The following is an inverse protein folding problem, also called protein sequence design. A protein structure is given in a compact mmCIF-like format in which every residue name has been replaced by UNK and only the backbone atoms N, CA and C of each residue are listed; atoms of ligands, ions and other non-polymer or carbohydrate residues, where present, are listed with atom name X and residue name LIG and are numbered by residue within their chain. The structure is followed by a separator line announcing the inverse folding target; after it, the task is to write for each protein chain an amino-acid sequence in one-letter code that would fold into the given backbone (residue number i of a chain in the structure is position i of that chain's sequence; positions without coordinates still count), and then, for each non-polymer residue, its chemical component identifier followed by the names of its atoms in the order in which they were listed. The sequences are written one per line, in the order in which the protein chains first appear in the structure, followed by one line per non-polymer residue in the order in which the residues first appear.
data_IF_645212353417
#
_entry.id   IF_645212353417
#
_cell.length_a   1.000
_cell.length_b   1.000
_cell.length_c   1.000
_cell.angle_alpha   90.00
_cell.angle_beta   90.00
_cell.angle_gamma   90.00
#
_symmetry.space_group_name_H-M   'P 1'
#
loop_
_entity.id
_entity.type
_entity.pdbx_description
1 polymer ?
#
# COMPACT_ATOMS: atom_id res chain seq x y z
N UNK A 1 -17.09 15.94 -9.73
CA UNK A 1 -15.74 14.76 -9.18
C UNK A 1 -16.68 13.58 -8.38
N UNK A 2 -17.00 12.59 -9.02
CA UNK A 2 -17.14 11.03 -8.36
C UNK A 2 -17.49 10.17 -9.27
N UNK A 3 -16.37 9.64 -9.45
CA UNK A 3 -16.81 8.32 -10.30
C UNK A 3 -16.43 6.70 -9.60
N UNK A 4 -16.36 7.02 -8.17
CA UNK A 4 -15.62 5.93 -7.25
C UNK A 4 -16.82 4.88 -6.75
N UNK A 5 -18.16 5.75 -6.68
CA UNK A 5 -19.07 4.41 -5.76
C UNK A 5 -19.57 3.55 -7.12
N UNK A 6 -19.39 3.58 -8.39
CA UNK A 6 -19.86 2.42 -9.18
C UNK A 6 -19.00 0.82 -8.73
N UNK A 7 -18.16 0.87 -8.07
CA UNK A 7 -17.09 -0.21 -8.41
C UNK A 7 -17.47 -1.49 -7.69
N UNK A 8 -17.89 -1.29 -6.33
CA UNK A 8 -18.66 -1.71 -4.85
C UNK A 8 -19.88 -2.67 -5.52
N UNK A 9 -20.76 -2.23 -6.20
CA UNK A 9 -21.70 -2.71 -6.34
C UNK A 9 -21.54 -4.60 -7.09
N UNK A 10 -20.62 -4.61 -7.87
CA UNK A 10 -20.88 -5.43 -8.93
C UNK A 10 -19.54 -6.73 -8.14
N UNK A 11 -18.96 -6.55 -7.04
CA UNK A 11 -18.58 -8.13 -6.43
C UNK A 11 -19.22 -9.05 -5.40
N UNK A 12 -20.55 -8.33 -5.44
CA UNK A 12 -21.67 -8.92 -4.54
C UNK A 12 -22.27 -9.94 -4.99
N UNK A 13 -21.83 -10.36 -6.67
CA UNK A 13 -23.19 -11.32 -7.53
C UNK A 13 -22.44 -12.31 -8.00
N UNK A 14 -21.17 -12.67 -7.40
CA UNK A 14 -20.65 -14.00 -7.41
C UNK A 14 -20.40 -14.99 -6.51
N UNK A 15 -21.63 -14.58 -5.26
CA UNK A 15 -21.77 -15.58 -4.27
C UNK A 15 -22.84 -15.75 -4.47
N UNK A 16 -23.92 -16.34 -6.10
CA UNK A 16 -24.82 -17.01 -5.40
C UNK A 16 -24.39 -19.06 -5.29
N UNK A 17 -24.82 -19.73 -4.50
CA UNK A 17 -24.68 -20.72 -4.54
C UNK A 17 -25.57 -21.40 -5.54
N UNK A 18 -25.16 -22.38 -6.70
CA UNK A 18 -25.80 -22.60 -7.39
C UNK A 18 -26.20 -23.98 -6.81
N UNK A 19 -27.77 -23.70 -6.18
CA UNK A 19 -28.08 -25.44 -5.73
C UNK A 19 -28.38 -26.09 -7.14
N UNK A 20 -27.54 -26.85 -7.01
CA UNK A 20 -27.99 -27.71 -8.18
C UNK A 20 -29.22 -29.00 -7.67
N UNK A 21 -30.11 -28.42 -7.83
CA UNK A 21 -31.77 -29.59 -8.08
C UNK A 21 -31.35 -30.41 -9.14
N UNK A 22 -31.05 -31.78 -9.10
CA UNK A 22 -30.57 -32.93 -9.69
C UNK A 22 -32.67 -33.43 -9.19
N UNK A 23 -33.01 -33.73 -10.05
CA UNK A 23 -34.28 -34.74 -9.35
C UNK A 23 -33.85 -36.63 -9.48
N UNK A 24 -33.82 -36.50 -8.22
CA UNK A 24 -33.88 -38.33 -7.88
C UNK A 24 -34.82 -38.92 -8.60
N UNK A 25 -34.49 -39.29 -10.20
CA UNK A 25 -34.70 -40.42 -10.45
C UNK A 25 -34.68 -41.95 -9.76
N UNK A 26 -35.74 -42.50 -9.24
CA UNK A 26 -35.95 -43.42 -7.82
C UNK A 26 -35.62 -44.85 -9.51
N UNK A 27 -34.06 -45.23 -9.66
CA UNK A 27 -34.38 -45.88 -10.59
C UNK A 27 -34.76 -47.69 -10.47
N UNK A 28 -35.65 -48.11 -10.12
CA UNK A 28 -35.29 -49.83 -9.50
C UNK A 28 -34.95 -50.44 -10.64
N UNK A 29 -33.70 -50.94 -10.72
CA UNK A 29 -33.05 -52.02 -10.96
C UNK A 29 -32.52 -52.67 -10.04
N UNK A 30 -33.07 -54.36 -9.86
CA UNK A 30 -32.47 -54.72 -9.00
C UNK A 30 -31.32 -56.04 -9.67
N UNK A 31 -30.00 -55.64 -9.59
CA UNK A 31 -29.29 -56.67 -9.81
C UNK A 31 -28.03 -56.51 -8.94
N UNK A 32 -27.26 -57.93 -7.68
CA UNK A 32 -26.76 -57.12 -6.74
C UNK A 32 -24.98 -56.93 -7.30
N UNK A 33 -25.20 -55.85 -6.14
CA UNK A 33 -23.84 -55.19 -5.84
C UNK A 33 -23.98 -55.09 -4.40
N UNK A 34 -22.23 -56.05 -3.81
CA UNK A 34 -21.76 -55.96 -2.76
C UNK A 34 -22.42 -54.76 -1.96
N UNK A 35 -22.55 -54.51 -0.65
CA UNK A 35 -23.03 -53.35 0.40
C UNK A 35 -21.27 -52.29 0.28
N UNK A 36 -21.69 -51.79 -0.69
CA UNK A 36 -20.81 -50.48 -0.69
C UNK A 36 -21.19 -49.41 0.51
N UNK A 37 -20.02 -49.59 1.61
CA UNK A 37 -19.83 -48.62 2.69
C UNK A 37 -19.69 -47.15 1.89
N UNK A 38 -21.15 -46.30 1.83
CA UNK A 38 -21.35 -45.15 1.76
C UNK A 38 -20.22 -44.35 2.68
N UNK A 39 -19.26 -43.95 2.52
CA UNK A 39 -18.50 -42.74 3.62
C UNK A 39 -19.27 -41.85 3.94
N UNK A 40 -19.51 -41.65 5.17
CA UNK A 40 -20.01 -40.01 5.62
C UNK A 40 -19.34 -38.83 4.81
N UNK A 41 -20.20 -38.28 4.30
CA UNK A 41 -20.05 -36.66 3.58
C UNK A 41 -18.89 -35.66 4.44
N UNK A 42 -18.63 -35.11 3.99
CA UNK A 42 -17.13 -34.49 4.19
C UNK A 42 -17.45 -33.19 4.72
N UNK A 43 -19.08 -32.78 4.80
CA UNK A 43 -19.85 -31.90 5.96
C UNK A 43 -20.24 -32.66 7.03
N UNK A 44 -20.06 -33.88 7.26
CA UNK A 44 -20.42 -34.62 9.01
C UNK A 44 -19.17 -34.50 9.23
N UNK A 45 -17.55 -34.64 8.74
CA UNK A 45 -16.41 -34.51 10.00
C UNK A 45 -16.37 -32.53 10.25
N UNK A 46 -16.82 -32.18 9.18
CA UNK A 46 -16.75 -30.58 9.23
C UNK A 46 -17.37 -30.33 10.49
N UNK A 47 -18.81 -30.48 10.76
CA UNK A 47 -19.81 -30.85 12.07
C UNK A 47 -19.26 -31.13 13.25
N UNK A 48 -18.44 -32.64 13.18
CA UNK A 48 -17.55 -32.94 14.30
C UNK A 48 -16.13 -32.01 14.83
N UNK A 49 -15.92 -31.66 13.87
CA UNK A 49 -14.86 -30.74 13.92
C UNK A 49 -15.21 -29.91 14.49
N UNK A 50 -15.94 -28.40 14.00
CA UNK A 50 -17.11 -27.46 14.29
C UNK A 50 -16.79 -27.53 15.82
N UNK A 51 -17.38 -28.85 16.43
CA UNK A 51 -17.68 -28.80 17.95
C UNK A 51 -16.82 -28.34 18.93
N UNK A 52 -15.62 -29.40 19.13
CA UNK A 52 -14.54 -29.42 19.49
C UNK A 52 -13.62 -27.87 19.44
N UNK A 53 -14.16 -27.06 18.06
CA UNK A 53 -13.42 -25.55 17.85
C UNK A 53 -13.94 -24.58 18.39
N UNK A 54 -15.60 -24.95 18.36
CA UNK A 54 -15.99 -24.26 19.13
C UNK A 54 -15.91 -23.82 20.53
N UNK A 55 -15.82 -24.69 21.43
CA UNK A 55 -15.75 -24.93 22.59
C UNK A 55 -14.01 -24.37 22.80
N UNK A 56 -13.30 -24.56 22.12
CA UNK A 56 -11.86 -24.19 22.41
C UNK A 56 -12.22 -22.51 21.81
N UNK A 57 -13.05 -22.33 21.13
CA UNK A 57 -13.01 -20.36 21.38
C UNK A 57 -13.60 -19.95 22.06
N UNK A 58 -14.76 -21.04 22.44
CA UNK A 58 -15.29 -20.51 23.80
C UNK A 58 -14.76 -20.44 25.09
N UNK A 59 -13.68 -21.20 25.02
CA UNK A 59 -12.35 -21.40 26.44
C UNK A 59 -11.74 -20.01 25.95
N UNK A 60 -10.94 -19.40 25.04
CA UNK A 60 -10.34 -18.38 24.64
C UNK A 60 -10.77 -17.46 24.71
N UNK A 61 -12.43 -17.35 24.60
CA UNK A 61 -13.27 -15.83 24.46
C UNK A 61 -13.97 -15.64 25.56
N UNK A 62 -13.87 -16.70 26.84
CA UNK A 62 -14.63 -16.81 27.68
C UNK A 62 -13.58 -15.84 28.82
N UNK A 63 -13.73 -14.86 28.79
CA UNK A 63 -13.33 -13.70 29.99
C UNK A 63 -14.10 -13.48 31.57
N UNK A 64 -13.59 -13.67 32.21
CA UNK A 64 -14.09 -13.34 34.03
C UNK A 64 -15.09 -12.37 33.87
N UNK A 65 -15.91 -12.56 35.24
CA UNK A 65 -17.39 -12.10 35.11
C UNK A 65 -17.07 -10.42 35.64
N UNK A 66 -15.90 -9.58 35.42
CA UNK A 66 -16.02 -8.23 35.22
C UNK A 66 -15.26 -7.47 34.45
N UNK A 67 -14.64 -8.28 33.16
CA UNK A 67 -13.97 -7.68 32.06
C UNK A 67 -14.81 -8.06 30.78
N UNK A 68 -14.60 -6.96 30.11
CA UNK A 68 -15.05 -6.99 28.37
C UNK A 68 -14.78 -8.34 27.79
N UNK A 69 -14.64 -8.94 26.74
CA UNK A 69 -14.34 -10.42 26.77
C UNK A 69 -13.24 -9.42 25.11
N UNK A 70 -12.24 -10.16 25.13
CA UNK A 70 -11.04 -9.82 24.08
C UNK A 70 -11.29 -8.81 23.53
N UNK A 71 -12.01 -9.07 22.42
CA UNK A 71 -12.10 -8.46 21.10
C UNK A 71 -12.86 -7.15 21.30
N UNK A 72 -14.02 -7.47 22.16
CA UNK A 72 -14.26 -5.52 22.47
C UNK A 72 -13.73 -4.65 23.28
N UNK A 73 -12.74 -5.30 24.08
CA UNK A 73 -11.57 -4.38 24.70
C UNK A 73 -10.60 -4.02 23.61
N UNK A 74 -10.33 -4.78 22.51
CA UNK A 74 -9.73 -4.40 21.10
C UNK A 74 -10.15 -3.42 20.87
N UNK A 75 -11.64 -3.46 20.12
CA UNK A 75 -12.14 -2.36 19.43
C UNK A 75 -12.61 -1.03 20.16
N UNK A 76 -12.22 -1.48 21.53
CA UNK A 76 -12.09 -0.63 22.45
C UNK A 76 -11.16 0.47 22.52
N UNK A 77 -9.86 -0.06 23.23
CA UNK A 77 -8.97 0.56 22.91
C UNK A 77 -8.24 1.14 21.82
N UNK A 78 -8.71 0.52 20.74
CA UNK A 78 -8.37 0.78 19.39
C UNK A 78 -9.09 2.11 18.97
N UNK A 79 -10.44 2.39 19.16
CA UNK A 79 -11.19 3.35 19.25
C UNK A 79 -11.14 4.49 20.48
N UNK A 80 -11.16 3.99 21.69
CA UNK A 80 -11.04 5.07 22.77
C UNK A 80 -9.93 6.36 22.17
N UNK A 81 -9.43 6.60 21.53
CA UNK A 81 -8.70 8.05 21.15
C UNK A 81 -9.13 8.85 19.64
N UNK A 82 -10.16 8.06 18.91
CA UNK A 82 -10.17 8.77 17.85
C UNK A 82 -10.83 9.70 18.09
N UNK A 83 -12.22 9.70 19.23
CA UNK A 83 -12.98 10.91 19.25
C UNK A 83 -11.83 12.03 19.05
N UNK A 84 -11.15 12.14 20.34
CA UNK A 84 -10.00 13.05 20.43
C UNK A 84 -9.28 13.85 19.58
N UNK A 85 -8.60 12.94 18.50
CA UNK A 85 -8.29 13.04 17.60
C UNK A 85 -9.13 13.62 16.25
N UNK A 86 -9.93 13.39 16.72
CA UNK A 86 -11.07 14.31 15.45
C UNK A 86 -11.40 15.82 15.93
N UNK A 87 -11.57 15.64 16.99
CA UNK A 87 -12.03 16.66 18.03
C UNK A 87 -10.43 17.88 17.92
N UNK A 88 -9.26 17.57 17.65
CA UNK A 88 -7.81 18.44 17.54
C UNK A 88 -7.92 18.59 16.54
N UNK A 89 -8.14 17.94 15.41
CA UNK A 89 -8.15 18.17 13.84
C UNK A 89 -9.05 19.07 13.27
N UNK A 90 -10.19 19.19 14.01
CA UNK A 90 -11.02 20.14 14.11
C UNK A 90 -10.86 21.35 14.44
N UNK A 91 -10.40 21.40 15.37
CA UNK A 91 -10.12 22.83 16.50
C UNK A 91 -8.88 23.70 15.83
N UNK A 92 -7.87 22.75 15.16
CA UNK A 92 -6.95 23.31 14.55
C UNK A 92 -7.88 23.88 12.86
N UNK A 93 -8.58 22.75 12.40
CA UNK A 93 -8.99 23.66 11.54
C UNK A 93 -9.84 24.82 11.50
N UNK A 94 -10.31 25.16 12.60
CA UNK A 94 -11.35 26.52 13.02
C UNK A 94 -10.51 27.55 13.29
N UNK A 95 -9.13 26.91 14.21
CA UNK A 95 -8.54 27.92 14.05
C UNK A 95 -7.06 28.77 12.93
N UNK A 96 -7.05 27.96 12.20
CA UNK A 96 -6.62 28.22 11.11
C UNK A 96 -7.88 29.11 9.97
N UNK A 97 -8.95 28.99 10.00
CA UNK A 97 -9.98 29.60 9.19
C UNK A 97 -10.01 30.78 10.52
N UNK A 98 -9.87 30.84 11.52
CA UNK A 98 -10.15 32.23 12.19
C UNK A 98 -9.46 33.10 12.02
N UNK A 99 -7.87 32.68 11.73
CA UNK A 99 -6.61 33.22 11.55
C UNK A 99 -6.46 33.65 10.15
N UNK A 100 -7.20 33.01 9.40
CA UNK A 100 -7.47 33.14 7.85
C UNK A 100 -8.64 34.60 7.47
N UNK A 101 -9.45 34.66 8.44
CA UNK A 101 -10.28 35.96 8.40
C UNK A 101 -9.59 36.67 9.14
N UNK A 102 -8.95 36.75 10.10
CA UNK A 102 -8.56 37.68 10.72
C UNK A 102 -7.58 38.67 9.75
N UNK A 103 -6.74 37.27 9.00
CA UNK A 103 -5.72 38.38 7.68
C UNK A 103 -6.50 39.05 6.41
N UNK A 104 -7.56 38.18 6.22
CA UNK A 104 -8.80 39.01 5.12
C UNK A 104 -9.22 40.14 5.85
N UNK A 105 -9.60 40.53 7.02
CA UNK A 105 -10.04 41.63 7.65
C UNK A 105 -8.74 42.51 7.24
N UNK A 106 -8.01 42.15 7.50
CA UNK A 106 -6.60 43.18 6.85
C UNK A 106 -6.45 43.74 5.71
N UNK A 107 -6.97 42.77 4.61
CA UNK A 107 -6.93 42.80 3.50
C UNK A 107 -8.14 43.54 2.52
N UNK A 108 -9.15 43.27 3.47
CA UNK A 108 -10.90 44.11 3.32
C UNK A 108 -10.43 45.73 2.40
N UNK A 109 -10.07 46.20 3.42
CA UNK A 109 -9.95 47.00 3.45
C UNK A 109 -8.41 47.96 2.24
N UNK A 110 -7.72 47.38 2.13
CA UNK A 110 -6.50 47.58 1.41
C UNK A 110 -6.97 47.50 -0.23
N UNK A 111 -8.05 46.89 -0.63
CA UNK A 111 -8.63 47.06 -1.84
C UNK A 111 -9.16 48.48 -2.55
N UNK A 112 -9.10 49.60 -1.59
CA UNK A 112 -9.45 50.91 -2.35
C UNK A 112 -8.18 51.57 -2.59
N UNK A 113 -6.88 51.03 -2.82
CA UNK A 113 -5.29 51.43 -2.90
C UNK A 113 -5.03 50.46 -4.66
N UNK A 114 -5.65 50.40 -5.20
CA UNK A 114 -5.84 49.96 -6.88
C UNK A 114 -4.94 50.01 -7.58
N UNK A 115 -4.14 51.03 -7.42
CA UNK A 115 -2.84 51.27 -8.06
C UNK A 115 -1.73 51.72 -6.52
N UNK A 116 -0.83 50.69 -5.56
CA UNK A 116 0.47 50.71 -5.05
C UNK A 116 1.48 50.04 -6.39
N UNK A 117 1.51 50.90 -7.20
CA UNK A 117 2.56 50.93 -7.98
C UNK A 117 4.04 51.31 -7.29
N UNK A 118 4.13 49.94 -6.44
CA UNK A 118 6.10 50.59 -5.92
C UNK A 118 6.83 50.79 -6.90
N UNK A 119 7.24 51.88 -7.38
CA UNK A 119 8.49 52.09 -8.53
C UNK A 119 10.24 51.69 -8.08
N UNK A 120 9.74 50.34 -8.47
CA UNK A 120 10.98 49.62 -8.30
C UNK A 120 12.52 50.07 -9.25
N UNK A 121 13.89 50.71 -8.95
CA UNK A 121 14.52 51.11 -9.51
C UNK A 121 15.33 50.20 -10.49
N UNK A 122 14.59 48.29 -10.14
CA UNK A 122 15.52 47.33 -10.93
C UNK A 122 13.61 46.46 -11.20
N UNK A 123 13.68 46.65 -11.85
CA UNK A 123 12.02 46.02 -12.19
C UNK A 123 12.86 44.19 -13.00
N UNK A 124 13.48 44.38 -13.21
CA UNK A 124 14.14 42.79 -13.45
C UNK A 124 14.37 41.97 -12.69
N UNK A 125 14.71 42.70 -11.63
CA UNK A 125 15.16 41.49 -10.34
C UNK A 125 14.24 40.72 -9.99
N UNK A 126 13.54 40.68 -10.43
CA UNK A 126 11.75 39.82 -10.61
C UNK A 126 12.06 38.61 -11.29
N UNK A 127 12.35 38.85 -12.99
CA UNK A 127 12.96 37.88 -13.42
C UNK A 127 14.40 36.98 -13.79
N UNK A 128 14.60 37.62 -12.58
CA UNK A 128 15.87 36.96 -12.55
C UNK A 128 15.95 35.78 -11.20
N UNK A 129 15.38 34.44 -11.36
CA UNK A 129 15.84 33.34 -10.52
C UNK A 129 17.21 33.40 -9.95
N UNK A 130 17.05 32.43 -8.37
CA UNK A 130 18.35 32.40 -7.72
C UNK A 130 19.04 31.69 -8.17
N UNK A 131 20.50 31.81 -8.37
CA UNK A 131 21.81 31.08 -9.40
C UNK A 131 21.73 29.53 -8.20
N UNK A 132 21.12 29.84 -7.08
CA UNK A 132 21.13 27.95 -6.32
C UNK A 132 20.24 27.65 -5.85
N UNK A 133 19.48 26.57 -5.58
CA UNK A 133 18.89 25.41 -5.75
C UNK A 133 17.39 25.63 -6.47
N UNK A 134 17.61 26.00 -7.98
CA UNK A 134 16.45 25.67 -9.06
C UNK A 134 16.39 24.21 -9.29
N UNK A 135 15.24 24.20 -9.10
CA UNK A 135 14.27 22.56 -9.74
C UNK A 135 15.91 21.87 -10.75
N UNK A 136 15.57 20.80 -11.14
CA UNK A 136 16.58 20.22 -11.82
C UNK A 136 15.70 20.49 -13.36
N UNK A 137 15.84 20.68 -14.44
CA UNK A 137 15.57 21.62 -15.36
C UNK A 137 14.83 22.63 -15.41
N UNK A 138 15.20 23.22 -14.44
CA UNK A 138 14.61 25.14 -14.84
C UNK A 138 15.95 26.11 -14.72
N UNK A 139 16.67 25.72 -14.82
CA UNK A 139 17.90 25.99 -14.81
C UNK A 139 18.78 26.91 -16.24
N UNK A 140 19.52 27.56 -16.44
CA UNK A 140 20.42 28.11 -17.17
C UNK A 140 21.66 27.01 -17.59
N UNK A 141 22.04 26.46 -16.84
CA UNK A 141 22.90 25.60 -16.46
C UNK A 141 23.05 24.49 -18.08
N UNK A 142 23.67 24.45 -19.09
CA UNK A 142 23.64 23.38 -20.58
C UNK A 142 23.40 22.08 -19.95
N UNK A 143 23.02 20.89 -19.70
CA UNK A 143 22.96 19.64 -19.53
C UNK A 143 23.51 18.18 -20.35
N UNK A 144 23.89 19.27 -21.48
CA UNK A 144 23.85 18.29 -23.00
C UNK A 144 25.15 17.08 -22.86
N UNK A 145 25.64 17.52 -22.07
CA UNK A 145 27.12 16.81 -21.97
C UNK A 145 26.91 15.80 -20.65
N UNK A 146 26.13 15.69 -19.71
CA UNK A 146 25.89 14.97 -18.95
C UNK A 146 24.77 14.02 -19.38
N UNK A 147 23.97 14.61 -20.32
CA UNK A 147 22.95 13.50 -20.99
C UNK A 147 23.74 12.71 -21.87
N UNK A 148 24.42 13.16 -22.63
CA UNK A 148 25.54 12.26 -23.47
C UNK A 148 25.94 11.51 -23.01
N UNK A 149 26.68 11.49 -21.50
CA UNK A 149 27.54 10.49 -20.59
C UNK A 149 26.33 9.46 -20.33
N UNK A 150 25.61 9.91 -19.58
CA UNK A 150 24.33 8.64 -19.31
C UNK A 150 23.66 8.20 -20.51
N UNK A 151 23.56 8.65 -21.77
CA UNK A 151 23.32 7.54 -22.70
C UNK A 151 24.29 6.83 -23.16
N UNK A 152 25.61 7.39 -23.25
CA UNK A 152 26.46 6.21 -23.41
C UNK A 152 26.31 5.33 -22.45
N UNK A 153 26.97 5.29 -21.32
CA UNK A 153 26.88 4.65 -20.10
C UNK A 153 25.18 3.44 -20.16
N UNK A 154 23.98 4.58 -20.40
CA UNK A 154 22.86 3.06 -20.68
C UNK A 154 23.04 2.54 -21.91
N UNK A 155 24.09 2.50 -23.14
CA UNK A 155 23.96 1.89 -24.39
C UNK A 155 24.90 0.91 -24.05
N UNK A 156 26.10 0.99 -23.37
CA UNK A 156 27.06 0.11 -22.61
C UNK A 156 26.33 -1.18 -21.77
N UNK A 157 25.82 -0.62 -20.70
CA UNK A 157 24.96 -1.43 -20.28
C UNK A 157 24.32 -2.49 -20.93
N UNK A 158 23.15 -1.76 -21.65
CA UNK A 158 22.85 -2.54 -22.50
C UNK A 158 23.11 -3.72 -23.50
N UNK A 159 24.15 -3.50 -23.98
CA UNK A 159 25.28 -4.22 -24.87
C UNK A 159 26.02 -5.31 -23.98
N UNK A 160 26.48 -5.34 -22.70
CA UNK A 160 26.86 -5.89 -21.55
C UNK A 160 25.76 -6.61 -21.28
N UNK A 161 24.27 -6.23 -21.20
CA UNK A 161 23.33 -7.29 -20.91
C UNK A 161 22.75 -8.57 -21.68
N UNK A 162 23.30 -7.47 -23.32
CA UNK A 162 23.16 -8.57 -24.23
C UNK A 162 23.89 -9.58 -24.51
N UNK A 163 25.45 -9.64 -24.37
CA UNK A 163 26.36 -10.29 -24.32
C UNK A 163 25.86 -11.16 -23.11
N UNK A 164 25.95 -10.87 -22.24
CA UNK A 164 25.76 -11.92 -20.95
C UNK A 164 24.70 -12.73 -21.33
N UNK A 165 23.48 -12.35 -22.06
CA UNK A 165 22.49 -13.26 -22.23
C UNK A 165 22.73 -13.96 -23.16
N UNK A 166 23.89 -13.39 -24.16
CA UNK A 166 23.99 -14.36 -25.43
C UNK A 166 24.92 -15.85 -24.87
N UNK A 167 26.02 -15.51 -24.13
CA UNK A 167 26.88 -16.10 -23.35
C UNK A 167 26.05 -16.91 -22.22
N UNK A 168 24.50 -17.20 -22.02
CA UNK A 168 23.97 -17.49 -20.54
C UNK A 168 24.59 -17.55 -19.56
N UNK A 169 25.61 -15.97 -19.42
CA UNK A 169 25.98 -15.71 -18.41
C UNK A 169 25.10 -14.52 -17.14
N UNK A 170 24.44 -14.93 -16.90
CA UNK A 170 23.09 -14.02 -16.38
C UNK A 170 23.14 -14.15 -14.47
N UNK A 171 23.67 -12.95 -14.05
CA UNK A 171 24.22 -13.10 -12.85
C UNK A 171 22.76 -13.83 -11.60
N UNK A 172 22.07 -13.41 -12.79
CA UNK A 172 20.91 -14.15 -11.31
C UNK A 172 20.55 -15.32 -11.60
N UNK A 173 20.79 -16.05 -12.38
CA UNK A 173 20.90 -17.09 -12.95
C UNK A 173 21.94 -18.19 -12.44
N UNK A 174 22.82 -17.64 -12.39
CA UNK A 174 24.53 -18.18 -11.25
C UNK A 174 23.92 -18.46 -10.22
N UNK A 175 24.21 -20.00 -9.34
CA UNK A 175 25.10 -19.89 -7.98
C UNK A 175 25.71 -19.27 -7.23
N UNK A 176 25.09 -18.98 -6.50
CA UNK A 176 25.75 -18.51 -5.74
C UNK A 176 27.20 -18.60 -4.93
N UNK A 177 28.33 -18.08 -5.95
CA UNK A 177 29.51 -18.31 -4.84
C UNK A 177 29.40 -17.71 -3.17
N UNK A 178 30.18 -18.95 -2.34
CA UNK A 178 30.19 -18.52 -1.33
C UNK A 178 31.39 -17.59 -1.08
N UNK A 179 31.60 -16.46 -0.46
CA UNK A 179 32.47 -15.35 -0.15
C UNK A 179 33.27 -16.15 0.54
N UNK A 180 34.51 -16.92 -0.10
CA UNK A 180 35.68 -17.88 1.02
C UNK A 180 36.46 -16.79 1.62
N UNK A 181 36.36 -16.32 3.37
CA UNK A 181 37.13 -15.51 4.17
C UNK A 181 39.01 -15.54 3.68
N UNK A 182 39.32 -14.76 2.69
CA UNK A 182 40.79 -14.96 2.28
C UNK A 182 41.76 -14.69 3.71
N UNK A 183 42.45 -15.79 3.03
CA UNK A 183 43.21 -16.63 4.85
C UNK A 183 44.21 -15.18 5.39
N UNK A 184 44.26 -14.75 6.27
CA UNK A 184 45.13 -13.93 6.79
C UNK A 184 46.27 -13.34 5.90
N UNK A 185 46.54 -11.89 5.70
CA UNK A 185 47.74 -11.62 5.34
C UNK A 185 49.11 -12.26 6.18
N UNK A 186 50.04 -12.79 5.86
CA UNK A 186 51.37 -13.21 6.09
C UNK A 186 51.82 -11.88 6.98
N UNK A 187 52.21 -12.32 8.47
CA UNK A 187 53.52 -10.86 9.14
C UNK A 187 54.49 -11.15 7.85
N UNK A 188 54.47 -9.78 7.81
CA UNK A 188 55.51 -8.93 7.23
C UNK A 188 57.14 -9.18 8.36
N UNK A 189 57.83 -9.85 7.67
CA UNK A 189 59.16 -10.44 8.19
C UNK A 189 60.10 -9.38 8.55
N UNK A 190 60.36 -9.44 10.18
CA UNK A 190 61.40 -8.41 11.04
C UNK A 190 62.79 -7.80 9.85
#
# INVERSE_FOLDING_TARGET
MQPIQRAALRSARRLRPQLQNQPRRYASDSYGSQPTSESLGSAFYITLAAIPASYGLYKLTHQGTDDQPYFTRWITETYNGYAGKWAQRNDMHTQMIEAAAGDRVLFLNESQQTHRRVDLRFPEQFNIGSPYNVPAGHGSANLDRVIAKYEQESFAENERKLQQLRENKVPCEQPFEPLAKSPPAAPSGA
#
